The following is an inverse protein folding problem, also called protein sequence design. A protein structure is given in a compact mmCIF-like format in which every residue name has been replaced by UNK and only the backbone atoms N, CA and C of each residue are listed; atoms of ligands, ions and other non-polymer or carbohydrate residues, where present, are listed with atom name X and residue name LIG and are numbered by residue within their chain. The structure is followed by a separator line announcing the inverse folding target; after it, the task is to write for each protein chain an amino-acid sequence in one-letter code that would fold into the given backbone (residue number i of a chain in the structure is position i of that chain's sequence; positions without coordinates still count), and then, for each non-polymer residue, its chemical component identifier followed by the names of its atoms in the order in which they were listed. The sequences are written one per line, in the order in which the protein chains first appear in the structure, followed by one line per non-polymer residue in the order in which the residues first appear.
data_IF_494636625542
#
_entry.id   IF_494636625542
#
_cell.length_a   1.000
_cell.length_b   1.000
_cell.length_c   1.000
_cell.angle_alpha   90.00
_cell.angle_beta   90.00
_cell.angle_gamma   90.00
#
_symmetry.space_group_name_H-M   'P 1'
#
loop_
_entity.id
_entity.type
_entity.pdbx_description
1 polymer ?
#
# COMPACT_ATOMS: atom_id res chain seq x y z
N UNK A 1 13.03 27.90 -2.02
CA UNK A 1 11.94 27.21 -1.23
C UNK A 1 12.28 26.61 -0.09
N UNK A 2 12.36 26.04 0.75
CA UNK A 2 12.73 25.52 1.85
C UNK A 2 11.75 24.95 2.71
N UNK A 3 12.00 23.60 2.51
CA UNK A 3 10.80 22.66 3.44
C UNK A 3 11.67 21.75 4.49
N UNK A 4 10.52 22.09 5.69
CA UNK A 4 10.99 20.99 7.25
C UNK A 4 9.97 20.44 7.18
N UNK A 5 10.48 19.22 7.61
CA UNK A 5 9.74 17.87 7.94
C UNK A 5 9.34 17.95 9.56
N UNK A 6 8.26 17.40 9.76
CA UNK A 6 7.85 17.51 11.26
C UNK A 6 6.64 16.36 11.23
N UNK A 7 6.73 15.67 12.28
CA UNK A 7 6.03 14.98 12.84
C UNK A 7 4.62 15.43 13.69
N UNK A 8 3.68 14.70 13.87
CA UNK A 8 2.30 15.19 14.40
C UNK A 8 1.12 14.13 14.41
N UNK A 9 0.36 14.23 15.38
CA UNK A 9 -1.30 14.13 14.89
C UNK A 9 -2.15 14.78 14.46
N UNK A 10 -3.07 14.00 13.71
CA UNK A 10 -4.16 14.88 13.12
C UNK A 10 -5.64 14.36 14.44
N UNK A 11 -5.68 15.57 15.21
CA UNK A 11 -7.05 14.84 16.44
C UNK A 11 -7.99 14.89 16.31
N UNK A 12 -9.18 13.98 16.83
CA UNK A 12 -10.57 14.24 16.48
C UNK A 12 -11.17 15.23 16.10
N UNK A 13 -10.80 16.48 16.47
CA UNK A 13 -11.09 17.96 15.93
C UNK A 13 -10.23 17.69 14.40
N UNK A 14 -10.07 17.07 13.75
CA UNK A 14 -9.26 17.63 12.26
C UNK A 14 -8.20 18.61 12.56
N UNK A 15 -7.75 18.89 13.75
CA UNK A 15 -6.31 19.79 14.06
C UNK A 15 -5.14 18.99 13.76
N UNK A 16 -4.43 19.53 13.21
CA UNK A 16 -2.81 19.41 13.26
C UNK A 16 -1.74 19.42 14.29
N UNK A 17 -1.79 18.36 15.53
CA UNK A 17 -0.52 18.94 16.05
C UNK A 17 0.37 18.40 16.19
N UNK A 18 1.34 19.37 16.33
CA UNK A 18 2.58 18.86 15.95
C UNK A 18 3.32 18.74 17.43
N UNK A 19 4.13 17.58 17.18
CA UNK A 19 5.21 17.19 18.33
C UNK A 19 5.83 18.31 19.15
N UNK A 20 6.42 19.19 18.11
CA UNK A 20 7.43 20.02 18.50
C UNK A 20 7.14 21.26 17.55
N UNK A 21 7.77 22.51 18.21
CA UNK A 21 7.48 23.99 17.89
C UNK A 21 8.19 24.06 16.55
N UNK A 22 7.27 24.78 15.82
CA UNK A 22 7.77 24.90 14.27
C UNK A 22 9.11 26.22 14.36
N UNK A 23 10.28 25.40 13.52
CA UNK A 23 11.34 26.64 13.81
C UNK A 23 11.81 27.65 12.78
N UNK A 24 10.06 28.34 12.77
CA UNK A 24 10.45 28.95 12.00
C UNK A 24 10.18 30.93 12.53
N UNK A 25 11.03 31.41 12.53
CA UNK A 25 10.92 32.95 12.87
C UNK A 25 9.93 34.11 12.67
N UNK A 26 8.96 34.77 13.54
CA UNK A 26 7.85 35.53 12.92
C UNK A 26 6.82 35.52 12.44
N UNK A 27 5.91 36.14 12.18
CA UNK A 27 4.59 36.19 11.04
C UNK A 27 5.02 35.88 9.70
N UNK A 28 4.88 34.15 9.72
CA UNK A 28 5.26 34.08 7.94
C UNK A 28 3.72 33.27 7.63
N UNK A 29 3.50 33.66 6.16
CA UNK A 29 2.54 32.70 5.70
C UNK A 29 3.44 31.24 4.71
N UNK A 30 3.06 30.32 4.90
CA UNK A 30 3.52 28.76 4.84
C UNK A 30 2.67 28.34 4.18
N UNK A 31 3.46 27.14 3.39
CA UNK A 31 2.24 26.07 2.59
C UNK A 31 2.40 24.73 3.40
N UNK A 32 1.18 24.02 3.75
CA UNK A 32 1.29 22.79 4.57
C UNK A 32 1.12 21.75 3.70
N UNK A 33 1.83 20.23 4.20
CA UNK A 33 1.30 18.76 3.17
C UNK A 33 1.44 18.25 4.42
N UNK A 34 0.56 17.35 4.40
CA UNK A 34 0.57 16.83 5.12
C UNK A 34 0.38 15.33 4.89
N UNK A 35 0.88 14.40 5.09
CA UNK A 35 1.47 12.97 4.58
C UNK A 35 1.02 12.34 5.93
N UNK A 36 -0.09 11.37 5.53
CA UNK A 36 -0.19 10.11 6.78
C UNK A 36 -0.78 8.80 5.74
N UNK A 37 -0.14 7.89 6.55
CA UNK A 37 -0.74 6.57 5.84
C UNK A 37 -2.15 6.26 6.36
N UNK A 38 -2.42 6.32 4.96
CA UNK A 38 -4.06 5.63 4.76
C UNK A 38 -4.01 3.91 5.65
N UNK A 39 -4.40 4.07 7.08
CA UNK A 39 -4.13 2.62 7.00
C UNK A 39 -5.77 1.40 6.37
N UNK A 40 -6.38 2.31 5.48
CA UNK A 40 -6.56 1.28 4.21
C UNK A 40 -5.72 0.62 3.52
N UNK A 41 -4.58 -0.22 3.99
CA UNK A 41 -4.18 -0.77 3.49
C UNK A 41 -5.25 -1.47 2.68
N UNK A 42 -5.48 -0.48 1.37
CA UNK A 42 -6.33 -1.18 0.16
C UNK A 42 -7.18 -2.65 0.34
N UNK A 43 -7.98 -2.47 0.73
CA UNK A 43 -8.52 -3.93 1.65
C UNK A 43 -8.11 -5.11 0.83
N UNK A 44 -6.89 -5.88 0.84
CA UNK A 44 -6.22 -6.59 0.23
C UNK A 44 -7.64 -7.71 0.02
N UNK A 45 -8.57 -8.01 0.50
CA UNK A 45 -9.76 -8.34 0.05
C UNK A 45 -10.25 -7.80 -1.18
N UNK A 46 -10.44 -6.49 -1.46
CA UNK A 46 -11.36 -5.90 -2.18
C UNK A 46 -10.34 -6.00 -3.46
N UNK A 47 -8.46 -5.68 -3.30
CA UNK A 47 -8.20 -6.28 -4.42
C UNK A 47 -7.77 -7.35 -5.28
N UNK A 48 -7.99 -8.29 -3.97
CA UNK A 48 -8.21 -10.29 -4.06
C UNK A 48 -9.33 -10.53 -5.07
N UNK A 49 -10.58 -9.81 -3.92
CA UNK A 49 -11.99 -10.04 -5.28
C UNK A 49 -12.10 -9.19 -6.65
N UNK A 50 -11.46 -7.98 -6.64
CA UNK A 50 -11.16 -7.46 -8.18
C UNK A 50 -10.77 -8.18 -9.06
N UNK A 51 -9.27 -8.42 -8.45
CA UNK A 51 -8.32 -9.31 -9.68
C UNK A 51 -8.80 -10.42 -9.73
N UNK A 52 -9.91 -11.62 -8.77
CA UNK A 52 -10.46 -12.66 -9.16
C UNK A 52 -11.67 -12.58 -10.21
N UNK A 53 -12.08 -11.44 -10.19
CA UNK A 53 -13.66 -11.49 -11.23
C UNK A 53 -13.38 -10.55 -12.09
N UNK A 54 -12.00 -10.11 -12.68
CA UNK A 54 -11.42 -9.09 -13.72
C UNK A 54 -11.49 -9.99 -14.97
N UNK A 55 -12.37 -9.43 -15.52
CA UNK A 55 -12.05 -10.15 -17.26
C UNK A 55 -11.52 -10.12 -18.00
N UNK A 56 -10.27 -9.25 -17.52
CA UNK A 56 -9.15 -9.27 -18.31
C UNK A 56 -8.11 -10.50 -17.81
N UNK A 57 -8.74 -10.93 -16.87
CA UNK A 57 -7.93 -12.33 -16.47
C UNK A 57 -8.36 -13.69 -17.10
N UNK A 58 -9.57 -13.61 -17.72
CA UNK A 58 -10.65 -15.13 -18.08
C UNK A 58 -10.12 -15.81 -18.77
N UNK A 59 -8.73 -15.28 -19.42
CA UNK A 59 -7.84 -16.48 -20.09
C UNK A 59 -6.72 -17.38 -19.58
N UNK A 60 -6.92 -17.14 -18.08
CA UNK A 60 -6.14 -18.17 -16.81
C UNK A 60 -7.13 -19.18 -16.23
N UNK A 61 -8.50 -18.83 -16.96
CA UNK A 61 -9.28 -20.31 -16.63
C UNK A 61 -9.18 -20.91 -17.94
N UNK A 62 -8.77 -21.03 -18.96
CA UNK A 62 -8.63 -21.28 -20.50
C UNK A 62 -7.96 -23.08 -19.97
N UNK A 63 -8.88 -24.37 -20.01
CA UNK A 63 -8.35 -25.34 -19.76
C UNK A 63 -6.71 -25.47 -20.50
N UNK A 64 -6.63 -25.07 -21.90
CA UNK A 64 -5.55 -25.24 -22.52
C UNK A 64 -4.49 -24.61 -22.24
N UNK A 65 -4.22 -23.58 -20.80
CA UNK A 65 -3.32 -23.28 -19.71
C UNK A 65 -2.62 -23.70 -19.27
N UNK A 66 -3.66 -25.32 -18.65
CA UNK A 66 -3.35 -26.40 -17.65
C UNK A 66 -2.27 -27.07 -18.03
N UNK A 67 -0.74 -26.67 -18.74
CA UNK A 67 0.28 -27.15 -19.62
C UNK A 67 0.78 -28.11 -18.50
N UNK A 68 0.17 -27.90 -16.98
CA UNK A 68 1.75 -28.84 -16.22
C UNK A 68 0.55 -30.28 -15.51
N UNK A 69 1.35 -31.09 -15.09
CA UNK A 69 0.74 -32.32 -15.18
C UNK A 69 1.57 -32.54 -13.72
N UNK A 70 0.51 -33.83 -13.07
CA UNK A 70 1.72 -34.65 -11.55
C UNK A 70 2.38 -35.64 -12.24
N UNK A 71 2.53 -35.91 -13.46
CA UNK A 71 3.41 -36.56 -14.17
C UNK A 71 4.77 -35.78 -14.06
N UNK A 72 4.63 -34.00 -14.32
CA UNK A 72 5.64 -33.29 -14.93
C UNK A 72 6.95 -33.52 -13.97
N UNK A 73 6.45 -33.86 -12.60
CA UNK A 73 7.37 -33.37 -11.58
C UNK A 73 8.80 -34.69 -11.75
N UNK A 74 9.59 -34.17 -10.65
CA UNK A 74 10.66 -35.38 -10.54
C UNK A 74 10.80 -35.69 -8.82
N UNK A 75 10.91 -36.83 -8.36
CA UNK A 75 11.19 -36.82 -7.18
C UNK A 75 12.05 -35.64 -6.65
N UNK A 76 11.81 -35.02 -5.47
CA UNK A 76 12.20 -34.38 -4.31
C UNK A 76 13.01 -35.28 -3.43
N UNK A 77 14.28 -35.14 -3.48
CA UNK A 77 15.66 -36.30 -2.59
C UNK A 77 15.84 -34.97 -1.70
N UNK A 78 15.14 -34.18 -0.98
CA UNK A 78 16.10 -33.48 -0.20
C UNK A 78 17.14 -34.14 0.90
N UNK A 79 18.53 -33.74 0.11
CA UNK A 79 19.50 -34.08 1.08
C UNK A 79 19.39 -33.73 2.78
N UNK A 80 19.00 -34.56 3.89
CA UNK A 80 19.07 -33.84 5.33
C UNK A 80 20.10 -34.40 5.94
#
# INVERSE_FOLDING_TARGET
MTAIELTGIVDEQQHLQLDSILPINGPKRVRVIVLYSEEDEADESAWLRSAAHNPAFDDLDDPTEDIYSLADGKPFNAEV
#
